data_IF_138546710537
#
_entry.id   IF_138546710537
#
_cell.length_a   1.000
_cell.length_b   1.000
_cell.length_c   1.000
_cell.angle_alpha   90.00
_cell.angle_beta   90.00
_cell.angle_gamma   90.00
#
_symmetry.space_group_name_H-M   'P 1'
#
loop_
_entity.id
_entity.type
_entity.pdbx_description
1 polymer ?
#
# COMPACT_ATOMS: atom_id res chain seq x y z
N UNK A 1 -19.79 0.99 -15.53
CA UNK A 1 -17.79 1.77 -15.37
C UNK A 1 -16.88 0.80 -16.13
N UNK A 2 -16.27 0.07 -14.49
CA UNK A 2 -15.15 -0.47 -14.93
C UNK A 2 -15.70 -1.88 -16.66
N UNK A 3 -16.22 -2.20 -16.38
CA UNK A 3 -16.64 -3.42 -17.59
C UNK A 3 -16.49 -2.16 -19.00
N UNK A 4 -16.74 -0.99 -18.71
CA UNK A 4 -16.43 -0.58 -20.05
C UNK A 4 -14.73 0.13 -20.02
N UNK A 5 -14.04 0.64 -18.91
CA UNK A 5 -13.00 0.81 -18.99
C UNK A 5 -11.73 -0.64 -19.34
N UNK A 6 -12.27 -1.74 -19.37
CA UNK A 6 -11.13 -2.96 -19.21
C UNK A 6 -11.46 -2.83 -20.65
N UNK A 7 -12.57 -2.52 -21.21
CA UNK A 7 -13.12 -2.67 -22.90
C UNK A 7 -12.20 -1.83 -23.71
N UNK A 8 -11.69 -0.85 -23.12
CA UNK A 8 -10.56 0.09 -23.53
C UNK A 8 -9.09 0.12 -23.28
N UNK A 9 -9.03 -1.23 -22.69
CA UNK A 9 -7.59 -1.50 -22.31
C UNK A 9 -6.82 -0.86 -21.35
N UNK A 10 -7.76 -0.50 -20.37
CA UNK A 10 -7.45 0.36 -19.14
C UNK A 10 -7.68 -0.60 -17.85
N UNK A 11 -6.51 -0.41 -16.69
CA UNK A 11 -6.58 -1.05 -15.55
C UNK A 11 -7.59 0.27 -14.70
N UNK A 12 -8.33 -0.71 -13.62
CA UNK A 12 -9.00 -0.47 -12.60
C UNK A 12 -8.62 -0.95 -11.45
N UNK A 13 -8.38 0.48 -10.27
CA UNK A 13 -8.45 0.53 -8.95
C UNK A 13 -9.64 1.52 -8.32
N UNK A 14 -9.81 0.14 -7.44
CA UNK A 14 -11.45 0.64 -6.94
C UNK A 14 -10.86 1.31 -5.34
N UNK A 15 -11.68 1.75 -4.58
CA UNK A 15 -12.12 2.71 -3.39
C UNK A 15 -13.12 2.00 -3.10
N UNK A 16 -13.04 0.85 -2.15
CA UNK A 16 -14.15 0.21 -1.71
C UNK A 16 -13.79 -0.31 0.08
N UNK A 17 -14.99 -0.35 0.37
CA UNK A 17 -14.95 -0.71 2.10
C UNK A 17 -14.54 -0.52 3.00
N UNK A 18 -14.49 1.34 2.95
CA UNK A 18 -13.73 2.17 4.15
C UNK A 18 -14.23 2.06 5.21
N UNK A 19 -16.11 1.98 5.08
CA UNK A 19 -17.19 2.32 5.82
C UNK A 19 -18.43 1.26 6.28
N UNK A 20 -18.16 0.15 5.13
CA UNK A 20 -19.55 -0.84 5.36
C UNK A 20 -18.13 -2.07 4.25
N UNK A 21 -18.74 -3.15 4.30
CA UNK A 21 -18.78 -4.78 3.37
C UNK A 21 -20.30 -4.70 2.68
N UNK A 22 -20.23 -4.01 1.34
CA UNK A 22 -21.36 -4.33 0.64
C UNK A 22 -20.95 -5.31 -0.51
N UNK A 23 -19.76 -6.05 -0.57
CA UNK A 23 -19.47 -6.63 -1.72
C UNK A 23 -18.74 -6.04 -2.82
N UNK A 24 -18.27 -4.87 -2.65
CA UNK A 24 -17.12 -4.23 -3.23
C UNK A 24 -15.88 -4.67 -3.71
N UNK A 25 -15.38 -5.41 -2.74
CA UNK A 25 -13.93 -6.22 -3.01
C UNK A 25 -14.21 -7.09 -3.86
N UNK A 26 -15.29 -8.11 -3.68
CA UNK A 26 -15.84 -9.44 -4.61
C UNK A 26 -15.94 -8.98 -6.05
N UNK A 27 -16.78 -7.86 -6.49
CA UNK A 27 -17.50 -7.15 -7.80
C UNK A 27 -16.00 -6.68 -7.98
N UNK A 28 -14.78 -5.98 -7.60
CA UNK A 28 -14.01 -5.32 -7.98
C UNK A 28 -12.72 -6.51 -8.52
N UNK A 29 -12.91 -7.67 -8.01
CA UNK A 29 -11.67 -8.56 -8.15
C UNK A 29 -12.55 -9.52 -9.35
N UNK A 30 -13.45 -9.41 -9.57
CA UNK A 30 -14.74 -9.98 -10.71
C UNK A 30 -14.31 -9.53 -11.99
N UNK A 31 -14.43 -8.17 -12.39
CA UNK A 31 -13.90 -7.36 -12.90
C UNK A 31 -12.47 -7.36 -13.32
N UNK A 32 -11.51 -7.77 -12.79
CA UNK A 32 -10.00 -8.06 -12.78
C UNK A 32 -9.39 -6.26 -12.24
N UNK A 33 -9.85 -5.57 -11.23
CA UNK A 33 -9.09 -4.70 -10.59
C UNK A 33 -7.76 -4.75 -10.70
N UNK A 34 -7.04 -3.93 -10.54
CA UNK A 34 -5.19 -4.27 -10.05
C UNK A 34 -5.36 -3.73 -8.07
N UNK A 35 -6.29 -3.19 -7.99
CA UNK A 35 -5.70 -3.05 -6.54
C UNK A 35 -7.66 -2.51 -6.10
N UNK A 36 -7.82 -3.16 -4.69
CA UNK A 36 -9.02 -2.60 -3.79
C UNK A 36 -8.00 -1.92 -2.57
N UNK A 37 -8.69 -0.55 -2.64
CA UNK A 37 -8.27 0.40 -1.86
C UNK A 37 -8.79 0.31 -0.40
N UNK A 38 -8.28 1.05 0.26
CA UNK A 38 -9.30 1.24 2.22
C UNK A 38 -9.03 0.03 3.01
N UNK A 39 -10.12 -0.60 2.95
CA UNK A 39 -10.39 -2.04 3.40
C UNK A 39 -10.31 -1.69 4.67
N UNK A 40 -10.93 -0.78 5.84
CA UNK A 40 -11.30 -0.75 7.12
C UNK A 40 -11.87 -2.02 7.53
N UNK A 41 -12.72 -1.83 6.70
CA UNK A 41 -13.88 -3.22 7.14
C UNK A 41 -13.88 -4.23 5.87
N UNK A 42 -13.74 -5.13 6.37
CA UNK A 42 -13.66 -6.82 5.77
C UNK A 42 -14.85 -7.74 6.61
N UNK A 43 -15.24 -8.11 5.52
CA UNK A 43 -15.85 -9.42 5.79
C UNK A 43 -15.78 -10.71 4.84
N UNK A 44 -15.53 -11.95 5.84
CA UNK A 44 -15.32 -13.34 5.27
C UNK A 44 -15.31 -13.28 3.54
N UNK A 45 -16.11 -12.94 3.44
CA UNK A 45 -16.19 -13.38 1.69
C UNK A 45 -15.01 -12.45 0.69
N UNK A 46 -14.70 -11.41 1.56
CA UNK A 46 -13.62 -10.57 0.70
C UNK A 46 -12.52 -11.17 1.00
N UNK A 47 -11.85 -11.64 2.48
CA UNK A 47 -10.97 -12.39 2.02
C UNK A 47 -10.59 -13.64 1.21
N UNK A 48 -11.91 -14.39 0.93
CA UNK A 48 -12.31 -15.52 0.01
C UNK A 48 -12.03 -14.57 -0.83
N UNK A 49 -13.04 -13.73 -1.43
CA UNK A 49 -12.55 -13.56 -2.54
C UNK A 49 -10.79 -13.10 -3.22
N UNK A 50 -10.25 -12.26 -2.10
CA UNK A 50 -9.16 -11.74 -2.46
C UNK A 50 -7.80 -13.50 -2.80
N UNK A 51 -8.19 -14.07 -2.15
CA UNK A 51 -7.44 -15.42 -2.32
C UNK A 51 -7.35 -16.01 -3.71
N UNK A 52 -6.09 -16.05 -4.31
CA UNK A 52 -6.10 -16.89 -5.58
C UNK A 52 -6.17 -15.89 -6.65
N UNK A 53 -6.40 -13.61 -6.18
CA UNK A 53 -6.87 -13.08 -7.02
C UNK A 53 -5.27 -12.31 -7.22
N UNK A 54 -5.17 -11.96 -8.21
CA UNK A 54 -3.89 -11.50 -8.48
C UNK A 54 -4.63 -9.24 -8.14
N UNK A 55 -5.49 -9.20 -7.54
CA UNK A 55 -5.65 -8.09 -7.50
C UNK A 55 -5.24 -7.68 -5.92
N UNK A 56 -4.48 -6.44 -5.95
CA UNK A 56 -3.70 -6.29 -4.07
C UNK A 56 -4.55 -5.51 -3.55
N UNK A 57 -4.59 -6.14 -2.13
CA UNK A 57 -5.14 -5.24 -1.27
C UNK A 57 -4.14 -4.26 -0.67
N UNK A 58 -4.67 -2.86 -1.25
CA UNK A 58 -3.88 -1.70 -0.84
C UNK A 58 -4.64 -0.94 1.05
N UNK A 59 -3.92 -0.71 1.82
CA UNK A 59 -4.84 -0.28 3.22
C UNK A 59 -3.81 0.96 3.39
N UNK A 60 -4.48 2.51 3.28
CA UNK A 60 -4.70 3.57 3.83
C UNK A 60 -4.20 3.99 5.44
N UNK A 61 -3.33 3.78 6.25
CA UNK A 61 -3.21 4.02 7.63
C UNK A 61 -3.35 5.64 7.57
N UNK A 62 -2.56 6.35 7.21
CA UNK A 62 -2.90 8.14 7.17
C UNK A 62 -4.20 8.35 7.45
N UNK A 63 -5.34 8.17 6.13
CA UNK A 63 -6.42 8.19 6.32
C UNK A 63 -7.21 8.08 7.54
N UNK A 64 -6.82 6.31 7.88
CA UNK A 64 -7.53 6.51 9.39
C UNK A 64 -7.30 6.81 10.39
N UNK A 65 -6.16 7.28 10.48
CA UNK A 65 -5.51 8.17 11.17
C UNK A 65 -5.92 9.43 11.93
N UNK A 66 -6.05 10.25 10.26
CA UNK A 66 -6.65 11.57 10.19
C UNK A 66 -8.01 11.44 11.02
N UNK A 67 -8.73 10.41 10.30
CA UNK A 67 -10.39 10.54 10.64
C UNK A 67 -10.75 10.16 11.67
N UNK A 68 -9.60 9.14 12.35
CA UNK A 68 -9.99 8.31 13.70
C UNK A 68 -10.77 7.35 13.59
N UNK A 69 -10.89 6.66 12.67
CA UNK A 69 -11.49 5.33 11.80
C UNK A 69 -10.79 4.16 12.06
N UNK A 70 -11.28 3.05 12.66
CA UNK A 70 -10.62 1.26 12.46
C UNK A 70 -9.79 1.31 11.26
N UNK A 71 -8.26 1.40 11.77
CA UNK A 71 -7.49 0.56 11.15
C UNK A 71 -7.68 -0.74 10.23
N UNK A 72 -6.88 -0.80 8.73
CA UNK A 72 -7.73 -1.88 7.59
C UNK A 72 -6.76 -2.95 8.72
N UNK A 73 -7.33 -4.88 8.24
CA UNK A 73 -6.89 -5.77 8.75
C UNK A 73 -5.75 -6.62 8.26
N UNK A 74 -4.57 -5.24 8.42
CA UNK A 74 -3.05 -5.84 7.81
C UNK A 74 -2.72 -7.09 8.04
N UNK A 75 -2.43 -7.04 9.74
CA UNK A 75 -1.79 -8.57 9.70
C UNK A 75 -2.62 -9.55 9.90
N UNK A 76 -4.13 -9.72 9.74
CA UNK A 76 -4.61 -11.05 9.56
C UNK A 76 -5.28 -11.22 7.98
N UNK A 77 -4.59 -10.28 7.07
CA UNK A 77 -4.46 -10.25 5.77
C UNK A 77 -3.01 -11.33 5.32
N UNK A 78 -2.08 -10.57 6.32
CA UNK A 78 -0.94 -11.37 6.25
C UNK A 78 -0.95 -13.32 6.48
N UNK A 79 -1.14 -13.00 7.47
CA UNK A 79 -1.57 -14.68 8.10
C UNK A 79 -2.32 -15.41 7.12
N UNK A 80 -3.50 -14.63 6.46
CA UNK A 80 -3.99 -15.66 5.81
C UNK A 80 -3.51 -15.19 4.58
N UNK A 81 -2.03 -15.28 4.23
CA UNK A 81 -1.25 -15.45 2.82
C UNK A 81 -1.30 -14.35 1.92
N UNK A 82 -2.81 -13.11 2.05
CA UNK A 82 -2.55 -12.17 1.37
C UNK A 82 -1.61 -11.44 1.31
N UNK A 83 -1.21 -10.92 -0.01
CA UNK A 83 0.07 -9.41 -0.29
C UNK A 83 -1.00 -8.49 0.58
N UNK A 84 -0.10 -7.67 0.83
CA UNK A 84 -0.61 -5.98 1.30
C UNK A 84 0.35 -4.93 0.93
N UNK A 85 -0.51 -3.55 0.02
CA UNK A 85 0.37 -2.74 -0.18
C UNK A 85 0.23 -1.60 1.06
N UNK A 86 0.50 -0.53 1.18
CA UNK A 86 0.23 0.28 1.92
C UNK A 86 0.64 1.73 1.07
N UNK A 87 0.03 2.60 1.14
CA UNK A 87 -0.31 4.18 0.84
C UNK A 87 -0.87 5.20 1.48
N UNK A 88 -0.51 6.20 1.32
CA UNK A 88 -0.92 7.50 1.63
C UNK A 88 -2.20 8.13 1.78
N UNK A 89 -2.84 7.82 0.78
CA UNK A 89 -4.21 8.77 0.74
C UNK A 89 -4.25 9.93 0.67
N UNK A 90 -3.00 10.90 -0.32
CA UNK A 90 -2.89 11.88 -0.18
C UNK A 90 -3.53 13.06 -0.72
N UNK A 91 -4.33 13.17 -0.08
CA UNK A 91 -5.63 14.56 -0.77
C UNK A 91 -5.94 15.41 0.52
N UNK A 92 -6.47 16.62 0.06
CA UNK A 92 -6.87 17.82 1.49
C UNK A 92 -7.99 16.95 1.70
N UNK A 93 -8.76 16.57 2.31
CA UNK A 93 -10.07 16.14 2.58
C UNK A 93 -9.83 14.80 3.63
N UNK A 94 -8.85 13.78 3.81
CA UNK A 94 -8.57 12.91 4.15
C UNK A 94 -7.44 12.52 4.82
N UNK A 95 -6.68 12.90 4.04
CA UNK A 95 -4.86 12.71 4.49
C UNK A 95 -4.01 14.02 3.95
N UNK A 96 -3.86 14.96 4.47
CA UNK A 96 -3.18 16.03 4.19
C UNK A 96 -1.75 16.04 4.01
N UNK A 97 -1.18 14.82 4.02
CA UNK A 97 0.62 14.40 4.30
C UNK A 97 0.64 13.09 3.16
N UNK A 98 1.73 13.08 2.15
CA UNK A 98 2.15 12.26 1.53
C UNK A 98 3.54 11.72 2.28
N UNK A 99 3.41 11.46 3.23
CA UNK A 99 4.79 11.11 4.54
C UNK A 99 4.93 9.74 4.29
N UNK A 100 5.42 9.01 3.65
CA UNK A 100 5.66 7.23 3.54
C UNK A 100 6.30 6.87 4.51
N UNK A 101 7.05 7.68 5.24
CA UNK A 101 7.54 6.92 6.56
C UNK A 101 6.44 6.89 7.64
N UNK A 102 5.80 8.02 8.05
CA UNK A 102 4.64 7.78 8.76
C UNK A 102 3.73 6.87 8.61
N UNK A 103 3.34 6.53 7.39
CA UNK A 103 2.66 5.38 6.60
C UNK A 103 3.04 4.22 7.14
N UNK A 104 4.26 3.56 6.73
CA UNK A 104 5.07 2.66 7.65
C UNK A 104 5.26 2.58 9.07
N UNK A 105 5.58 3.92 9.29
CA UNK A 105 5.31 3.88 10.70
C UNK A 105 3.80 3.07 11.65
N UNK A 106 3.09 3.64 10.80
CA UNK A 106 1.62 3.52 11.13
C UNK A 106 0.91 2.09 11.01
N UNK A 107 1.59 1.27 9.95
CA UNK A 107 2.20 -0.33 9.54
C UNK A 107 2.28 -0.58 10.80
N UNK A 108 3.52 -0.76 11.63
CA UNK A 108 4.31 -1.26 12.64
C UNK A 108 3.56 -0.75 13.92
N UNK A 109 3.30 -0.22 14.04
CA UNK A 109 2.54 0.67 15.60
C UNK A 109 1.08 0.27 15.52
N UNK A 110 0.53 0.70 14.58
CA UNK A 110 -1.21 0.55 15.00
C UNK A 110 -1.58 -0.90 14.18
N UNK A 111 -0.96 -1.60 12.90
CA UNK A 111 -1.62 -2.78 12.07
C UNK A 111 -0.86 -3.63 12.40
N UNK A 112 0.32 -3.90 13.81
CA UNK A 112 1.27 -4.88 13.98
C UNK A 112 1.71 -5.62 13.29
N UNK A 113 2.34 -5.03 11.90
CA UNK A 113 3.06 -5.28 10.79
C UNK A 113 4.68 -5.43 11.35
N UNK A 114 5.07 -6.11 11.03
CA UNK A 114 6.51 -6.34 11.13
C UNK A 114 7.56 -5.51 9.97
N UNK A 115 8.61 -4.84 10.62
CA UNK A 115 9.30 -3.61 9.87
C UNK A 115 9.48 -4.46 7.93
N UNK A 116 10.10 -5.67 8.06
CA UNK A 116 10.25 -6.56 6.50
C UNK A 116 8.97 -6.15 6.12
N UNK A 117 7.71 -6.99 6.75
CA UNK A 117 6.59 -6.62 5.60
C UNK A 117 5.44 -5.30 5.41
N UNK A 118 6.16 -4.21 6.38
CA UNK A 118 5.96 -2.55 6.20
C UNK A 118 6.64 -2.35 4.77
N UNK A 119 8.13 -2.62 4.80
CA UNK A 119 8.98 -2.09 4.13
C UNK A 119 8.37 -2.83 2.43
N UNK A 120 8.26 -4.15 2.16
CA UNK A 120 7.37 -4.95 1.37
C UNK A 120 6.24 -4.17 0.61
N UNK A 121 5.37 -3.83 1.83
CA UNK A 121 3.80 -3.21 1.32
C UNK A 121 4.27 -1.33 1.01
N UNK A 122 4.96 -1.06 1.55
CA UNK A 122 5.61 0.28 1.40
C UNK A 122 6.09 0.50 -0.59
N UNK A 123 6.76 -0.38 -1.09
CA UNK A 123 7.89 -0.85 -1.94
C UNK A 123 7.41 -1.65 -3.22
N UNK A 124 7.62 -3.00 -2.85
CA UNK A 124 7.00 -4.06 -3.87
C UNK A 124 5.83 -4.03 -4.48
N UNK A 125 5.06 -3.87 -3.12
CA UNK A 125 3.60 -4.78 -3.17
C UNK A 125 2.41 -3.22 -4.01
N UNK A 126 3.63 -1.77 -3.21
CA UNK A 126 2.51 -1.03 -4.08
C UNK A 126 3.50 -0.63 -5.51
N UNK A 127 4.47 -1.07 -5.88
CA UNK A 127 4.74 -1.05 -6.85
C UNK A 127 3.50 -1.94 -8.27
N UNK A 128 3.39 -3.22 -7.51
CA UNK A 128 2.22 -3.92 -7.89
C UNK A 128 0.88 -3.35 -8.14
N UNK A 129 0.06 -2.77 -7.17
CA UNK A 129 -0.66 -2.76 -6.97
C UNK A 129 -0.96 -1.25 -8.00
N UNK A 130 0.23 -0.82 -8.48
CA UNK A 130 0.17 0.85 -9.21
C UNK A 130 0.41 -0.38 -10.88
N UNK A 131 0.74 -1.27 -11.43
CA UNK A 131 1.30 -2.17 -12.24
C UNK A 131 2.46 -1.76 -12.72
N UNK A 132 3.64 -1.21 -12.23
CA UNK A 132 4.75 -0.84 -12.38
C UNK A 132 6.33 -1.53 -11.44
N UNK A 133 5.78 -2.75 -11.20
CA UNK A 133 6.61 -4.12 -10.32
C UNK A 133 7.77 -3.81 -11.21
N UNK A 134 7.39 -4.14 -12.69
CA UNK A 134 8.51 -4.71 -13.68
C UNK A 134 9.92 -3.59 -13.51
N UNK A 135 9.67 -2.48 -13.20
CA UNK A 135 10.16 -0.98 -13.18
C UNK A 135 10.57 -0.82 -12.20
N UNK A 136 10.33 -0.60 -10.69
CA UNK A 136 10.46 -0.03 -9.81
C UNK A 136 9.80 -1.27 -8.63
N UNK A 137 9.98 -0.54 -7.11
CA UNK A 137 9.82 -1.52 -6.46
C UNK A 137 10.69 -2.21 -5.45
N UNK A 138 12.12 -2.43 -6.39
CA UNK A 138 12.54 -3.44 -5.89
C UNK A 138 14.16 -2.79 -6.53
N UNK A 139 15.29 -3.05 -5.78
CA UNK A 139 17.08 -3.24 -6.39
C UNK A 139 17.21 -4.18 -6.66
N UNK A 140 16.79 -3.74 -8.26
CA UNK A 140 17.12 -5.40 -9.19
C UNK A 140 17.98 -4.47 -10.66
N UNK A 141 18.56 -5.71 -10.87
CA UNK A 141 19.72 -4.86 -11.90
C UNK A 141 17.89 -5.03 -13.61
N UNK A 142 18.10 -4.06 -14.12
CA UNK A 142 17.10 -3.78 -15.02
C UNK A 142 15.62 -2.97 -14.41
N UNK A 143 15.98 -2.36 -13.22
CA UNK A 143 15.03 -1.56 -12.92
C UNK A 143 15.52 -0.05 -12.82
N UNK A 144 14.41 0.26 -13.03
CA UNK A 144 14.74 1.80 -13.14
C UNK A 144 15.52 2.60 -11.25
N UNK A 145 16.58 3.03 -10.73
CA UNK A 145 16.86 3.40 -10.11
C UNK A 145 16.36 4.82 -9.23
N UNK A 146 15.32 4.62 -8.62
CA UNK A 146 14.52 5.50 -7.97
C UNK A 146 14.48 4.54 -6.20
N UNK A 147 15.36 5.26 -6.08
CA UNK A 147 15.59 5.18 -4.23
C UNK A 147 16.24 6.16 -3.50
N UNK A 148 16.38 6.05 -2.30
CA UNK A 148 16.76 6.79 -1.24
C UNK A 148 17.89 6.54 -0.69
N UNK A 149 19.00 7.03 0.03
CA UNK A 149 19.62 6.73 0.75
C UNK A 149 19.60 7.27 2.37
N UNK A 150 19.57 6.82 3.32
CA UNK A 150 19.36 7.41 4.64
C UNK A 150 20.84 7.79 5.24
N UNK A 151 21.15 8.79 6.06
CA UNK A 151 21.30 9.01 7.11
C UNK A 151 22.49 7.42 7.75
N UNK A 152 23.38 7.56 8.59
CA UNK A 152 23.50 6.16 9.06
C UNK A 152 22.54 5.71 10.03
N UNK A 153 22.14 4.99 9.89
CA UNK A 153 20.88 4.35 11.34
C UNK A 153 21.19 2.78 11.71
N UNK A 154 20.74 2.70 12.69
CA UNK A 154 20.96 1.04 13.18
C UNK A 154 20.40 -0.01 12.67
N UNK A 155 19.46 -0.66 11.91
CA UNK A 155 19.11 -1.05 11.16
C UNK A 155 17.83 -0.12 10.24
N UNK A 156 17.53 -1.04 9.03
CA UNK A 156 16.19 -0.95 8.36
C UNK A 156 14.53 -0.68 8.85
N UNK A 157 15.15 -1.22 9.99
CA UNK A 157 13.52 -1.45 11.15
C UNK A 157 14.02 0.15 11.88
N UNK A 158 14.69 0.83 11.66
CA UNK A 158 15.03 2.05 12.43
C UNK A 158 13.62 2.93 11.84
N UNK A 159 13.54 2.74 10.23
CA UNK A 159 12.49 3.66 9.72
C UNK A 159 11.06 3.91 10.38
N UNK A 160 10.74 2.86 10.24
CA UNK A 160 9.33 2.75 10.76
C UNK A 160 9.33 2.92 12.07
N UNK A 161 10.23 3.21 13.30
CA UNK A 161 10.97 3.35 14.34
C UNK A 161 10.33 4.80 14.79
N UNK A 162 11.41 6.01 13.60
CA UNK A 162 11.41 6.83 14.07
C UNK A 162 10.75 7.97 13.03
N UNK A 163 9.57 7.59 13.88
CA UNK A 163 7.96 8.53 12.98
C UNK A 163 8.16 10.35 12.67
N UNK A 164 8.56 10.42 13.65
CA UNK A 164 8.58 12.09 13.87
C UNK A 164 10.17 12.76 13.17
N UNK A 165 10.93 11.62 12.41
CA UNK A 165 12.45 12.09 12.13
C UNK A 165 12.41 11.94 10.31
N UNK A 166 12.95 12.46 9.85
CA UNK A 166 13.41 12.69 8.69
C UNK A 166 15.21 11.93 8.29
N UNK A 167 14.99 10.84 8.25
CA UNK A 167 16.62 9.90 7.88
C UNK A 167 16.78 9.98 6.67
N UNK A 168 16.14 10.42 5.57
CA UNK A 168 16.98 11.03 4.43
C UNK A 168 17.71 11.50 4.05
N UNK A 169 18.72 11.19 2.99
CA UNK A 169 19.89 12.00 3.13
C UNK A 169 19.92 12.31 1.94
N UNK A 170 19.49 11.40 1.08
CA UNK A 170 19.47 11.58 -0.60
C UNK A 170 18.46 10.96 -1.65
N UNK A 171 18.34 11.52 -2.14
CA UNK A 171 16.95 10.97 -3.15
C UNK A 171 17.81 11.08 -4.50
N UNK A 172 17.36 9.33 -5.49
CA UNK A 172 17.67 9.15 -6.64
C UNK A 172 16.65 8.97 -7.28
N UNK A 173 16.39 9.49 -8.74
CA UNK A 173 14.82 9.52 -9.51
C UNK A 173 16.17 8.81 -11.09
N UNK A 174 15.44 8.13 -11.35
CA UNK A 174 15.86 7.51 -12.82
C UNK A 174 17.34 7.52 -12.81
N UNK A 175 18.12 7.16 -11.45
CA UNK A 175 19.45 7.07 -11.62
C UNK A 175 19.97 8.80 -11.18
N UNK A 176 19.64 9.64 -11.27
CA UNK A 176 19.37 10.73 -11.00
C UNK A 176 19.42 11.27 -9.57
N UNK A 177 20.51 11.59 -8.82
CA UNK A 177 20.59 12.40 -7.78
C UNK A 177 20.11 13.73 -7.59
N UNK A 178 19.26 14.15 -6.86
CA UNK A 178 18.62 15.49 -6.66
C UNK A 178 18.91 16.14 -5.08
#
# INVERSE_FOLDING_TARGET
>A
LLTAANKLGLQSKTHVNQFNAIGGVKASVDLGALSVDHLEEMAEEDYKALKGSNCMPTILPSCSFFLRIPYGPAKRMIEEGLPVALATDYNPGSTPSGNMNFVASLGCIQMKMTPEEVINATTINTAYAMGVEKELGSICIGKKANLFITKPIPSYAYLPYSFGHNVIEKVMVAGKLQ
#
